data_IF_207952129817
#
_entry.id   IF_207952129817
#
_cell.length_a   1.000
_cell.length_b   1.000
_cell.length_c   1.000
_cell.angle_alpha   90.00
_cell.angle_beta   90.00
_cell.angle_gamma   90.00
#
_symmetry.space_group_name_H-M   'P 1'
#
loop_
_entity.id
_entity.type
_entity.pdbx_description
1 polymer ?
#
# COMPACT_ATOMS: atom_id res chain seq x y z
N UNK A 1 9.93 -13.61 -8.65
CA UNK A 1 11.40 -13.92 -7.96
C UNK A 1 11.49 -13.42 -6.86
N UNK A 2 12.57 -13.86 -6.59
CA UNK A 2 13.13 -13.89 -4.86
C UNK A 2 14.47 -13.00 -5.02
N UNK A 3 14.70 -13.14 -3.70
CA UNK A 3 15.92 -11.87 -3.04
C UNK A 3 15.80 -12.25 -1.84
N UNK A 4 17.18 -12.63 -1.54
CA UNK A 4 17.26 -12.78 0.07
C UNK A 4 17.45 -11.93 0.72
N UNK A 5 17.24 -11.43 1.65
CA UNK A 5 17.08 -10.46 2.55
C UNK A 5 17.09 -10.83 4.01
N UNK A 6 18.09 -10.12 5.02
CA UNK A 6 18.60 -10.87 6.10
C UNK A 6 17.62 -12.46 6.70
N UNK A 7 18.78 -13.00 5.81
CA UNK A 7 17.75 -14.65 5.62
C UNK A 7 16.20 -15.02 6.39
N UNK A 8 15.76 -14.06 5.22
CA UNK A 8 14.21 -13.84 4.67
C UNK A 8 13.71 -13.70 3.04
N UNK A 9 13.13 -14.65 2.99
CA UNK A 9 12.92 -14.00 1.22
C UNK A 9 12.25 -13.24 0.94
N UNK A 10 12.53 -11.80 -0.19
CA UNK A 10 11.72 -11.14 -0.26
C UNK A 10 10.65 -11.60 -1.47
N UNK A 11 9.75 -11.48 -2.27
CA UNK A 11 9.35 -12.04 -3.29
C UNK A 11 8.30 -10.79 -3.82
N UNK A 12 9.12 -10.65 -5.14
CA UNK A 12 8.46 -9.64 -6.21
C UNK A 12 8.60 -9.73 -7.91
N UNK A 13 7.95 -8.81 -8.62
CA UNK A 13 7.57 -9.35 -10.12
C UNK A 13 8.24 -8.31 -10.64
N UNK A 14 8.96 -8.17 -11.82
CA UNK A 14 9.17 -7.09 -12.61
C UNK A 14 8.56 -7.65 -14.09
N UNK A 15 7.84 -6.34 -14.70
CA UNK A 15 7.57 -6.97 -15.76
C UNK A 15 7.75 -5.37 -16.78
N UNK A 16 7.56 -5.69 -17.87
CA UNK A 16 8.28 -4.15 -19.00
C UNK A 16 9.31 -4.17 -19.02
N UNK A 17 9.68 -2.79 -19.75
CA UNK A 17 10.36 -1.95 -19.93
C UNK A 17 10.74 -1.02 -20.16
N UNK A 18 11.46 -0.04 -19.62
CA UNK A 18 11.24 1.59 -18.79
C UNK A 18 12.07 2.07 -18.05
N UNK A 19 11.40 3.52 -18.26
CA UNK A 19 11.17 4.12 -16.11
C UNK A 19 10.82 3.42 -15.48
N UNK A 20 11.26 2.79 -14.26
CA UNK A 20 10.74 2.49 -13.36
C UNK A 20 9.22 2.71 -12.29
N UNK A 21 8.64 1.73 -12.33
CA UNK A 21 7.40 2.16 -11.30
C UNK A 21 7.52 1.42 -10.39
N UNK A 22 7.10 1.76 -9.27
CA UNK A 22 7.36 0.73 -7.90
C UNK A 22 5.63 0.46 -7.18
N UNK A 23 5.31 -0.70 -6.99
CA UNK A 23 3.56 -1.02 -6.58
C UNK A 23 3.87 -1.29 -5.36
N UNK A 24 3.55 -0.90 -4.41
CA UNK A 24 3.30 -1.49 -2.46
C UNK A 24 1.79 -1.66 -2.38
N UNK A 25 1.69 -3.19 -2.04
CA UNK A 25 -0.12 -3.04 -2.09
C UNK A 25 -0.05 -3.26 -0.14
N UNK A 26 -1.44 -3.55 0.03
CA UNK A 26 -2.01 -2.57 1.67
C UNK A 26 -2.09 -3.57 2.57
N UNK A 27 -2.33 -3.82 3.77
CA UNK A 27 -2.59 -4.71 4.54
C UNK A 27 -4.20 -5.56 4.29
N UNK A 28 -3.33 -6.91 4.07
CA UNK A 28 -4.39 -7.96 3.89
C UNK A 28 -3.96 -8.11 2.30
N UNK A 29 -3.44 -7.52 1.67
CA UNK A 29 -3.02 -7.72 0.04
C UNK A 29 -1.38 -8.21 -0.07
N UNK A 30 -1.53 -8.61 -1.64
CA UNK A 30 -0.09 -8.71 -1.80
C UNK A 30 -0.28 -8.54 -3.62
N UNK A 31 1.09 -8.66 -3.75
CA UNK A 31 1.31 -8.18 -5.40
C UNK A 31 0.43 -8.64 -6.61
N UNK A 32 -0.55 -9.81 -6.16
CA UNK A 32 -1.46 -9.75 -7.24
C UNK A 32 -2.90 -8.90 -7.29
N UNK A 33 -2.98 -7.87 -6.29
CA UNK A 33 -3.65 -6.44 -6.31
C UNK A 33 -4.33 -5.92 -7.00
N UNK A 34 -2.40 -6.34 -7.82
CA UNK A 34 -1.98 -4.99 -9.31
C UNK A 34 -1.92 -5.69 -11.02
N UNK A 35 -2.85 -7.41 -11.01
CA UNK A 35 -2.35 -7.73 -12.02
C UNK A 35 -3.51 -7.29 -12.86
N UNK A 36 -4.20 -6.06 -12.54
CA UNK A 36 -5.31 -5.79 -13.70
C UNK A 36 -4.65 -4.27 -14.30
N UNK A 37 -3.50 -3.68 -13.49
CA UNK A 37 -2.91 -2.07 -13.73
C UNK A 37 -1.56 -2.83 -14.06
N UNK A 38 -0.73 -3.77 -13.84
CA UNK A 38 0.59 -3.79 -14.31
C UNK A 38 0.35 -4.19 -16.57
N UNK A 39 -0.42 -5.09 -16.69
CA UNK A 39 -0.42 -4.98 -18.36
C UNK A 39 -0.27 -3.67 -18.65
N UNK A 40 -1.38 -2.43 -18.36
CA UNK A 40 -1.15 -1.69 -19.31
C UNK A 40 -0.05 -0.44 -18.52
N UNK A 41 0.49 -0.49 -17.12
CA UNK A 41 1.92 0.37 -17.12
C UNK A 41 3.16 -0.30 -17.84
N UNK A 42 3.04 -1.27 -17.99
CA UNK A 42 4.55 -2.55 -18.38
C UNK A 42 4.59 -2.14 -20.13
N UNK A 43 3.49 -1.71 -20.67
CA UNK A 43 3.65 -1.10 -22.10
C UNK A 43 4.81 -0.54 -22.51
N UNK A 44 4.92 0.54 -21.39
CA UNK A 44 6.19 1.99 -21.64
C UNK A 44 6.84 1.77 -20.33
N UNK A 45 6.26 0.85 -19.03
CA UNK A 45 7.65 1.20 -18.13
C UNK A 45 8.48 0.04 -17.41
N UNK A 46 8.93 -0.26 -16.52
CA UNK A 46 9.30 -1.42 -16.00
C UNK A 46 8.61 -0.93 -14.45
N UNK A 47 7.93 -2.17 -14.28
CA UNK A 47 6.68 -2.57 -13.41
C UNK A 47 7.54 -3.15 -12.14
N UNK A 48 7.68 -2.55 -11.01
CA UNK A 48 8.45 -3.81 -10.09
C UNK A 48 7.21 -3.71 -8.83
N UNK A 49 6.58 -4.56 -8.48
CA UNK A 49 5.77 -5.25 -7.72
C UNK A 49 6.25 -5.88 -6.47
N UNK A 50 6.07 -5.98 -4.99
CA UNK A 50 6.72 -6.35 -3.89
C UNK A 50 5.63 -6.83 -3.19
N UNK A 51 5.94 -8.19 -2.87
CA UNK A 51 4.80 -8.32 -1.61
C UNK A 51 6.01 -8.11 -0.26
N UNK A 52 5.41 -7.03 0.43
CA UNK A 52 5.68 -6.68 1.73
C UNK A 52 6.00 -7.63 2.91
N UNK A 53 6.66 -7.49 3.87
CA UNK A 53 6.76 -8.33 4.82
C UNK A 53 5.82 -9.16 5.39
N UNK A 54 5.53 -10.07 5.62
CA UNK A 54 4.72 -10.81 6.08
C UNK A 54 3.45 -10.91 5.11
N UNK A 55 3.25 -10.71 3.94
CA UNK A 55 2.91 -10.69 3.19
C UNK A 55 2.79 -11.74 1.93
N UNK A 56 2.10 -12.13 1.08
CA UNK A 56 1.91 -12.80 0.17
C UNK A 56 2.46 -13.97 0.46
N UNK A 57 4.32 -14.28 -0.88
CA UNK A 57 5.11 -14.82 -0.60
C UNK A 57 6.50 -14.23 0.10
N UNK A 58 6.20 -13.33 0.74
CA UNK A 58 7.45 -12.88 1.63
C UNK A 58 7.38 -13.31 2.92
N UNK A 59 8.78 -13.49 3.51
CA UNK A 59 8.96 -13.95 4.99
C UNK A 59 8.61 -12.84 5.88
N UNK A 60 8.17 -13.10 7.30
CA UNK A 60 8.74 -12.57 8.38
C UNK A 60 9.76 -12.37 9.16
N UNK A 61 10.07 -10.85 9.15
CA UNK A 61 11.75 -11.46 9.73
C UNK A 61 11.95 -10.70 11.19
N UNK A 62 10.42 -10.96 12.26
CA UNK A 62 9.84 -10.98 13.36
C UNK A 62 8.68 -10.50 13.73
N UNK A 63 8.08 -9.70 14.99
CA UNK A 63 6.87 -9.36 15.37
C UNK A 63 6.78 -8.40 15.32
N UNK A 64 7.63 -7.41 14.76
CA UNK A 64 6.98 -6.22 14.50
C UNK A 64 8.05 -6.20 13.41
N UNK A 65 7.28 -5.35 12.28
CA UNK A 65 7.76 -4.91 10.85
C UNK A 65 7.09 -3.57 10.42
N UNK A 66 8.28 -2.57 11.32
CA UNK A 66 7.42 -1.38 11.47
C UNK A 66 8.18 -0.73 9.49
N UNK A 67 7.01 0.32 9.69
CA UNK A 67 7.22 0.62 7.94
C UNK A 67 9.07 0.97 7.19
N UNK A 68 9.67 1.43 8.31
CA UNK A 68 10.92 1.50 8.21
C UNK A 68 11.81 0.14 7.37
N UNK A 69 10.89 -1.08 8.44
CA UNK A 69 11.68 -2.41 8.32
C UNK A 69 11.45 -2.87 6.26
N UNK A 70 10.04 -2.34 6.07
CA UNK A 70 9.66 -2.79 5.02
C UNK A 70 10.21 -1.90 3.86
N UNK A 71 10.27 -0.71 4.11
CA UNK A 71 11.24 0.33 3.09
C UNK A 71 12.45 -0.19 3.02
N UNK A 72 13.13 -0.83 4.16
CA UNK A 72 14.41 -1.45 3.88
C UNK A 72 14.25 -2.47 3.06
N UNK A 73 13.01 -3.72 3.34
CA UNK A 73 13.11 -4.52 2.46
C UNK A 73 13.14 -4.16 0.88
N UNK A 74 11.92 -3.00 0.49
CA UNK A 74 11.91 -2.64 -1.17
C UNK A 74 13.25 -1.59 -1.06
N UNK A 75 13.71 -1.07 -0.63
CA UNK A 75 15.84 -0.68 -0.82
C UNK A 75 16.11 -2.15 -1.34
N UNK A 76 16.03 -3.41 -0.93
CA UNK A 76 17.07 -4.04 -1.24
C UNK A 76 16.83 -4.55 -2.42
N UNK A 77 15.76 -4.52 -2.82
CA UNK A 77 15.17 -5.18 -4.17
C UNK A 77 15.29 -3.87 -5.25
N UNK A 78 15.25 -3.16 -4.72
CA UNK A 78 15.59 -2.00 -5.95
C UNK A 78 17.05 -1.89 -5.99
N UNK A 79 17.73 -1.52 -5.02
CA UNK A 79 19.44 -1.67 -5.06
C UNK A 79 19.67 -3.38 -5.51
N UNK A 80 19.29 -3.95 -5.77
CA UNK A 80 20.13 -5.54 -6.49
C UNK A 80 19.24 -5.36 -7.77
N UNK A 81 18.26 -4.08 -8.23
CA UNK A 81 18.06 -4.35 -9.70
C UNK A 81 18.73 -2.81 -10.20
N UNK A 82 19.50 -1.86 -9.07
CA UNK A 82 20.10 -0.47 -9.22
C UNK A 82 19.53 -0.01 -10.12
N UNK A 83 18.17 0.67 -9.65
CA UNK A 83 17.14 1.41 -9.51
C UNK A 83 17.54 2.63 -8.52
N UNK A 84 18.22 3.51 -9.32
CA UNK A 84 18.27 4.75 -8.63
C UNK A 84 17.18 5.88 -8.44
N UNK A 85 16.21 5.62 -9.78
CA UNK A 85 14.57 6.64 -9.51
C UNK A 85 13.23 5.82 -10.23
N UNK A 86 12.34 6.22 -9.48
CA UNK A 86 11.04 5.20 -9.56
C UNK A 86 10.01 6.33 -9.16
N UNK A 87 8.85 6.66 -10.19
CA UNK A 87 7.32 6.54 -9.43
C UNK A 87 7.30 5.11 -8.58
N UNK A 88 6.67 6.07 -7.45
CA UNK A 88 6.14 5.00 -6.42
C UNK A 88 4.57 4.96 -6.14
N UNK A 89 3.98 4.09 -5.73
CA UNK A 89 2.44 4.00 -5.92
C UNK A 89 2.33 3.12 -4.77
N UNK A 90 1.80 3.60 -3.29
CA UNK A 90 1.19 2.66 -2.42
C UNK A 90 -0.06 2.70 -1.89
N UNK A 91 -0.69 1.41 -1.90
CA UNK A 91 -2.02 1.49 -1.80
C UNK A 91 -2.24 1.45 0.44
N UNK A 92 -2.81 1.74 0.73
CA UNK A 92 -2.82 1.67 2.08
C UNK A 92 -1.60 1.71 3.18
N UNK A 93 -1.51 0.99 3.25
CA UNK A 93 -0.08 0.04 4.19
C UNK A 93 1.20 0.29 3.60
N UNK A 94 0.77 0.38 2.02
CA UNK A 94 1.89 0.52 1.10
C UNK A 94 2.52 1.88 1.28
N UNK A 95 1.35 2.67 1.18
CA UNK A 95 1.79 4.15 1.29
C UNK A 95 2.25 4.94 2.51
N UNK A 96 2.04 3.83 3.43
CA UNK A 96 2.79 4.32 4.95
C UNK A 96 4.50 3.71 4.48
N UNK A 97 4.64 2.49 3.92
CA UNK A 97 6.04 1.99 3.89
C UNK A 97 6.05 3.34 3.09
N UNK A 98 5.82 3.57 1.80
CA UNK A 98 6.16 4.63 0.50
C UNK A 98 7.25 6.02 1.28
N UNK A 99 6.31 6.31 2.09
CA UNK A 99 6.70 7.61 3.17
C UNK A 99 7.91 7.43 4.19
N UNK A 100 7.65 6.57 4.90
CA UNK A 100 9.05 5.71 5.39
C UNK A 100 10.10 5.70 4.09
N UNK A 101 10.08 5.65 2.81
CA UNK A 101 11.09 5.49 2.09
C UNK A 101 11.23 7.26 1.43
N UNK A 102 10.26 7.88 1.69
CA UNK A 102 10.72 9.24 1.45
C UNK A 102 11.56 10.06 2.13
N UNK A 103 11.07 9.17 3.33
CA UNK A 103 12.21 9.94 4.76
C UNK A 103 13.63 9.87 4.88
N UNK A 104 13.75 8.54 4.13
CA UNK A 104 14.72 8.05 4.05
C UNK A 104 15.88 8.18 2.98
N UNK A 105 15.17 8.35 1.35
CA UNK A 105 15.94 8.32 0.16
C UNK A 105 14.68 9.04 -0.16
N UNK A 106 14.67 10.48 -0.32
CA UNK A 106 14.08 11.71 -1.07
C UNK A 106 14.38 11.58 -2.30
N UNK A 107 15.87 11.55 -3.17
CA UNK A 107 16.01 11.65 -4.54
C UNK A 107 15.62 10.70 -5.04
N UNK A 108 15.02 9.22 -4.65
CA UNK A 108 14.56 8.10 -5.23
C UNK A 108 13.23 8.06 -5.67
N UNK A 109 12.42 9.45 -5.71
CA UNK A 109 11.37 9.06 -6.18
C UNK A 109 11.29 10.43 -7.69
N UNK A 110 10.93 9.93 -8.23
CA UNK A 110 10.35 10.90 -9.43
C UNK A 110 8.57 11.31 -8.83
N UNK A 111 7.71 10.29 -8.65
CA UNK A 111 6.31 11.18 -8.17
C UNK A 111 6.54 9.80 -7.35
N UNK A 112 5.59 10.57 -5.98
CA UNK A 112 4.94 9.43 -5.31
C UNK A 112 3.54 9.44 -4.99
N UNK A 113 2.72 8.65 -5.13
CA UNK A 113 1.00 8.48 -5.29
C UNK A 113 0.77 7.60 -3.90
N UNK A 114 -0.09 8.27 -3.12
CA UNK A 114 -0.79 7.78 -2.30
C UNK A 114 -2.67 7.46 -2.43
N UNK A 115 -2.32 5.54 -2.80
CA UNK A 115 -4.11 5.55 -3.28
C UNK A 115 -4.45 4.66 -1.99
N UNK A 116 -5.74 5.72 -1.69
CA UNK A 116 -6.38 4.95 -0.70
C UNK A 116 -5.43 5.10 0.85
N UNK A 117 -4.98 6.18 0.96
CA UNK A 117 -3.52 6.37 2.02
C UNK A 117 -3.48 7.13 3.12
N UNK A 118 -3.27 7.31 4.26
CA UNK A 118 -2.47 8.77 4.70
C UNK A 118 -0.76 8.55 5.45
N UNK A 119 -0.57 10.15 5.40
CA UNK A 119 0.57 10.76 5.74
C UNK A 119 0.34 10.59 7.74
N UNK A 120 -0.46 10.40 7.97
CA UNK A 120 -1.30 10.64 9.28
C UNK A 120 -0.69 9.10 10.19
N UNK A 121 0.08 9.22 11.32
CA UNK A 121 0.06 8.63 12.62
C UNK A 121 -0.93 7.95 13.31
N UNK A 122 -1.00 6.75 13.88
CA UNK A 122 -2.40 6.05 14.23
C UNK A 122 -2.58 6.82 15.67
N UNK A 123 -4.28 7.60 15.89
CA UNK A 123 -4.80 8.07 17.15
C UNK A 123 -4.43 6.81 18.31
N UNK A 124 -4.69 7.22 19.06
CA UNK A 124 -4.67 6.29 20.52
C UNK A 124 -5.79 5.02 20.18
N UNK A 125 -6.90 5.44 19.97
CA UNK A 125 -8.19 4.84 19.57
C UNK A 125 -8.05 3.89 18.51
N UNK A 126 -6.91 4.29 17.58
CA UNK A 126 -6.84 3.08 16.47
C UNK A 126 -5.70 2.18 17.31
N UNK A 127 -4.74 2.33 17.88
CA UNK A 127 -3.53 1.69 18.35
C UNK A 127 -4.42 0.87 19.37
N UNK A 128 -5.56 0.82 20.08
CA UNK A 128 -5.85 0.40 20.79
C UNK A 128 -6.74 -1.12 20.20
N UNK A 129 -7.28 -0.25 18.68
CA UNK A 129 -8.51 -1.32 17.88
C UNK A 129 -6.88 -2.23 17.47
N UNK A 130 -5.71 -1.79 16.74
CA UNK A 130 -5.12 -2.65 16.28
C UNK A 130 -4.47 -3.71 17.70
N UNK A 131 -4.12 -3.18 18.54
CA UNK A 131 -3.91 -4.32 20.08
C UNK A 131 -5.10 -5.52 19.84
N UNK A 132 -5.88 -5.12 20.43
CA UNK A 132 -7.35 -5.89 20.56
C UNK A 132 -7.32 -6.85 19.21
N UNK A 133 -7.39 -6.32 17.72
CA UNK A 133 -7.36 -7.47 17.01
C UNK A 133 -6.38 -8.71 16.91
N UNK A 134 -4.82 -7.82 17.35
CA UNK A 134 -3.75 -9.30 17.48
C UNK A 134 -4.37 -10.20 18.61
N UNK A 135 -5.02 -9.69 19.80
CA UNK A 135 -5.31 -10.53 20.41
C UNK A 135 -6.48 -11.71 19.91
N UNK A 136 -7.26 -11.45 19.35
CA UNK A 136 -8.17 -11.78 18.74
C UNK A 136 -7.82 -12.68 17.51
N UNK A 137 -6.90 -12.20 16.85
CA UNK A 137 -6.34 -12.93 15.78
C UNK A 137 -5.99 -14.28 15.82
N UNK A 138 -5.46 -14.66 17.06
CA UNK A 138 -4.39 -16.14 17.59
C UNK A 138 -5.84 -16.77 17.90
N UNK A 139 -6.74 -16.16 18.29
CA UNK A 139 -8.01 -17.12 18.64
C UNK A 139 -8.81 -17.56 17.42
N UNK A 140 -9.42 -17.09 16.87
CA UNK A 140 -10.12 -16.66 15.61
C UNK A 140 -9.79 -16.37 14.19
N UNK A 141 -8.84 -16.59 13.72
CA UNK A 141 -8.00 -16.14 12.65
C UNK A 141 -9.23 -15.67 11.66
N UNK A 142 -9.26 -16.53 10.60
CA UNK A 142 -10.52 -16.66 9.53
C UNK A 142 -11.67 -15.62 10.00
N UNK A 143 -12.41 -15.38 11.02
CA UNK A 143 -13.55 -14.44 11.15
C UNK A 143 -12.68 -13.23 11.25
N UNK A 144 -12.08 -13.06 11.84
CA UNK A 144 -11.01 -11.68 11.96
C UNK A 144 -10.50 -11.19 10.81
N UNK A 145 -9.90 -11.83 10.00
CA UNK A 145 -9.67 -11.84 8.39
C UNK A 145 -10.96 -10.72 7.80
N UNK A 146 -11.70 -11.86 7.94
CA UNK A 146 -12.97 -11.70 7.09
C UNK A 146 -13.56 -10.39 7.48
N UNK A 147 -13.55 -9.84 8.70
CA UNK A 147 -14.57 -8.75 9.16
C UNK A 147 -13.56 -7.15 9.03
N UNK A 148 -12.01 -7.47 9.19
CA UNK A 148 -11.43 -6.48 8.78
C UNK A 148 -11.18 -6.22 7.22
N UNK A 149 -11.41 -7.49 6.27
CA UNK A 149 -11.64 -7.59 4.72
C UNK A 149 -13.00 -6.54 4.53
N UNK A 150 -13.75 -7.42 4.69
CA UNK A 150 -15.62 -6.52 4.65
C UNK A 150 -15.32 -5.23 4.66
N UNK A 151 -14.28 -4.55 5.95
CA UNK A 151 -14.85 -2.91 6.43
C UNK A 151 -13.72 -2.35 5.40
N UNK A 152 -12.70 -2.96 4.41
CA UNK A 152 -12.39 -1.85 3.22
C UNK A 152 -13.10 -1.76 1.87
N UNK A 153 -14.18 -2.60 2.13
CA UNK A 153 -15.15 -2.18 0.80
C UNK A 153 -16.21 -1.59 1.58
N UNK A 154 -17.10 -0.66 0.49
CA UNK A 154 -18.07 0.40 0.47
C UNK A 154 -19.18 -1.04 0.54
N UNK A 155 -20.55 -0.91 1.60
CA UNK A 155 -21.42 -1.58 1.82
C UNK A 155 -21.89 -2.58 0.36
N UNK A 156 -21.85 -1.69 -0.90
CA UNK A 156 -22.63 -2.06 -2.16
C UNK A 156 -21.58 -2.65 -2.83
N UNK A 157 -20.25 -2.26 -2.81
CA UNK A 157 -19.07 -2.45 -3.84
C UNK A 157 -19.00 -4.32 -3.73
N UNK A 158 -19.28 -4.64 -2.33
CA UNK A 158 -18.83 -6.04 -2.03
C UNK A 158 -20.25 -6.97 -2.83
N UNK A 159 -21.30 -6.28 -3.16
CA UNK A 159 -22.31 -6.71 -3.79
C UNK A 159 -21.93 -6.92 -5.49
N UNK A 160 -21.60 -5.76 -5.55
CA UNK A 160 -21.35 -5.11 -7.18
C UNK A 160 -20.15 -5.73 -7.37
N UNK A 161 -19.06 -5.95 -6.89
CA UNK A 161 -17.53 -6.59 -7.34
C UNK A 161 -17.52 -7.93 -6.52
N UNK A 162 -18.97 -8.88 -6.33
CA UNK A 162 -18.84 -10.20 -5.22
C UNK A 162 -17.58 -10.69 -5.96
N UNK A 163 -17.20 -11.19 -7.29
CA UNK A 163 -16.15 -12.23 -7.76
C UNK A 163 -14.99 -11.73 -7.07
N UNK A 164 -14.32 -9.98 -7.29
CA UNK A 164 -13.23 -9.82 -7.07
C UNK A 164 -13.11 -9.67 -5.60
N UNK A 165 -14.30 -9.61 -4.77
CA UNK A 165 -14.10 -9.01 -3.71
C UNK A 165 -13.80 -11.14 -2.80
N UNK A 166 -14.20 -12.09 -3.13
CA UNK A 166 -13.89 -12.90 -2.74
C UNK A 166 -12.71 -13.49 -2.92
N UNK A 167 -12.06 -13.03 -4.54
CA UNK A 167 -10.74 -13.81 -4.97
C UNK A 167 -10.11 -12.86 -3.98
N UNK A 168 -9.67 -11.79 -4.00
CA UNK A 168 -8.88 -10.85 -2.79
C UNK A 168 -9.23 -11.43 -1.33
N UNK A 169 -10.27 -11.59 -0.75
CA UNK A 169 -10.40 -12.24 0.40
C UNK A 169 -9.80 -14.03 0.37
N UNK A 170 -9.90 -14.79 -0.57
CA UNK A 170 -8.79 -15.86 -0.28
C UNK A 170 -7.39 -15.84 -0.31
N UNK A 171 -7.32 -14.58 -0.91
CA UNK A 171 -5.73 -14.22 -0.81
C UNK A 171 -5.30 -13.67 0.62
N UNK A 172 -6.31 -12.60 0.92
CA UNK A 172 -5.84 -12.47 2.46
C UNK A 172 -6.01 -13.25 3.42
N UNK A 173 -6.70 -14.57 3.51
CA UNK A 173 -7.15 -15.55 4.45
C UNK A 173 -5.67 -16.11 3.95
N UNK A 174 -4.43 -16.08 3.34
CA UNK A 174 -3.75 -16.78 3.50
C UNK A 174 -2.28 -16.10 4.07
N UNK A 175 -2.90 -14.85 4.28
CA UNK A 175 -1.70 -13.88 5.63
C UNK A 175 -1.53 -14.88 6.89
N UNK A 176 -0.37 -14.88 7.27
CA UNK A 176 0.10 -15.71 8.27
C UNK A 176 -0.34 -14.72 9.72
N UNK A 177 -0.12 -15.33 10.55
CA UNK A 177 -1.07 -15.17 11.78
C UNK A 177 -0.17 -14.07 12.23
N UNK A 178 1.41 -14.51 12.47
CA UNK A 178 2.57 -13.89 12.45
C UNK A 178 2.64 -12.21 11.64
N UNK A 179 2.32 -12.50 10.12
CA UNK A 179 2.44 -11.55 9.66
C UNK A 179 1.17 -10.37 9.53
N UNK A 180 0.09 -10.86 10.01
CA UNK A 180 -1.04 -10.17 10.19
C UNK A 180 -0.51 -8.98 11.80
N UNK A 181 -0.10 -9.74 12.49
CA UNK A 181 0.00 -9.35 14.15
C UNK A 181 1.69 -8.56 14.05
N UNK A 182 2.37 -8.72 13.00
CA UNK A 182 3.62 -8.00 12.92
C UNK A 182 3.46 -6.96 11.71
N UNK A 183 2.83 -6.58 10.64
CA UNK A 183 1.68 -5.00 10.12
C UNK A 183 1.52 -4.45 11.24
N UNK A 184 0.27 -5.39 11.72
CA UNK A 184 -0.40 -4.20 12.79
C UNK A 184 0.86 -3.55 13.77
N UNK A 185 1.41 -3.89 14.46
CA UNK A 185 2.36 -3.57 15.63
C UNK A 185 3.22 -2.36 14.95
N UNK A 186 3.61 -2.71 13.47
CA UNK A 186 4.67 -1.56 13.08
C UNK A 186 3.67 -0.52 12.18
N UNK A 187 2.35 -0.88 12.04
CA UNK A 187 1.68 0.63 11.39
C UNK A 187 0.58 1.28 13.03
N UNK A 188 1.31 0.81 13.87
CA UNK A 188 0.71 1.22 15.16
C UNK A 188 1.79 2.14 16.03
N UNK A 189 2.97 1.92 15.62
CA UNK A 189 4.70 2.66 15.56
C UNK A 189 4.76 3.57 14.47
N UNK A 190 4.07 4.29 13.69
CA UNK A 190 4.34 4.95 12.53
C UNK A 190 4.23 6.24 12.78
N UNK A 191 5.28 7.36 12.86
CA UNK A 191 4.99 8.35 12.83
C UNK A 191 4.33 9.54 11.80
N UNK A 192 3.88 10.52 12.34
CA UNK A 192 3.30 11.29 11.11
C UNK A 192 4.30 11.70 10.12
N UNK A 193 4.08 11.73 8.99
CA UNK A 193 4.71 12.23 7.56
C UNK A 193 4.55 13.10 6.61
N UNK A 194 3.87 14.16 7.06
CA UNK A 194 3.44 14.98 6.55
C UNK A 194 4.37 15.92 5.90
N UNK A 195 5.09 16.34 7.11
CA UNK A 195 6.32 17.13 6.56
C UNK A 195 7.85 16.68 5.49
N UNK A 196 8.01 15.27 5.71
CA UNK A 196 8.25 14.41 4.49
C UNK A 196 7.73 14.73 3.27
N UNK A 197 6.48 14.24 3.43
CA UNK A 197 5.87 13.85 1.81
C UNK A 197 5.62 15.33 1.53
N UNK A 198 4.92 16.54 1.77
CA UNK A 198 4.93 17.99 1.64
C UNK A 198 6.32 18.23 0.67
N UNK A 199 7.54 18.11 1.73
CA UNK A 199 8.75 18.83 1.00
C UNK A 199 9.17 18.08 -0.06
N UNK A 200 8.44 16.96 -0.37
CA UNK A 200 9.29 16.07 -1.65
C UNK A 200 9.10 17.11 -3.00
N UNK A 201 10.10 17.28 -3.44
CA UNK A 201 10.11 17.90 -4.38
C UNK A 201 9.36 17.36 -5.71
N UNK A 202 9.40 16.06 -5.61
CA UNK A 202 8.51 15.34 -7.36
C UNK A 202 7.16 15.63 -6.99
N UNK A 203 6.65 14.87 -8.09
CA UNK A 203 5.54 15.19 -8.09
C UNK A 203 4.41 14.03 -6.96
N UNK A 204 3.53 14.85 -6.35
CA UNK A 204 3.21 14.02 -5.33
C UNK A 204 0.91 14.29 -5.08
N UNK A 205 0.58 13.10 -5.34
CA UNK A 205 -0.87 12.84 -5.45
C UNK A 205 -1.29 11.93 -4.38
N UNK A 206 -2.66 11.79 -3.78
CA UNK A 206 -3.44 11.57 -2.95
C UNK A 206 -4.58 10.88 -4.21
N UNK A 207 -4.65 9.68 -4.05
CA UNK A 207 -6.60 9.06 -4.67
C UNK A 207 -7.15 8.91 -2.90
N UNK A 208 -8.07 9.13 -3.60
CA UNK A 208 -9.19 9.53 -2.23
C UNK A 208 -10.66 8.67 -2.69
N UNK A 209 -10.90 7.84 -1.79
CA UNK A 209 -12.32 6.84 -2.38
C UNK A 209 -13.52 8.16 -1.20
N UNK A 210 -14.08 8.37 -1.83
CA UNK A 210 -15.18 8.92 -0.93
C UNK A 210 -16.25 8.60 0.02
N UNK A 211 -16.48 7.37 -0.25
CA UNK A 211 -16.62 5.86 0.84
C UNK A 211 -15.98 5.38 1.60
N UNK A 212 -14.70 5.88 1.30
CA UNK A 212 -13.34 5.15 1.70
C UNK A 212 -13.68 5.23 3.75
N UNK A 213 -13.90 4.16 4.57
CA UNK A 213 -13.96 4.25 5.95
C UNK A 213 -13.31 4.51 6.77
N UNK A 214 -11.76 4.04 5.88
CA UNK A 214 -10.61 3.52 6.33
C UNK A 214 -9.49 4.79 6.95
N UNK A 215 -9.72 5.80 5.30
CA UNK A 215 -8.87 7.10 5.15
C UNK A 215 -9.95 8.30 5.16
N UNK A 216 -9.96 8.90 6.51
CA UNK A 216 -10.96 10.37 5.95
C UNK A 216 -10.59 11.28 5.23
N UNK A 217 -10.86 11.11 4.02
CA UNK A 217 -10.19 11.75 2.87
C UNK A 217 -10.85 13.22 3.09
N UNK A 218 -11.55 13.70 4.01
CA UNK A 218 -12.21 15.11 3.65
C UNK A 218 -11.22 15.84 4.60
N UNK A 219 -10.82 15.13 5.86
CA UNK A 219 -9.83 15.48 6.50
C UNK A 219 -8.16 15.75 5.85
N UNK A 220 -7.82 14.83 5.00
CA UNK A 220 -6.59 14.89 4.15
C UNK A 220 -6.67 16.17 3.61
N UNK A 221 -7.89 16.29 2.60
CA UNK A 221 -8.09 17.32 1.79
C UNK A 221 -8.15 18.60 2.39
N UNK A 222 -8.41 19.06 3.68
CA UNK A 222 -7.99 20.38 4.20
C UNK A 222 -6.50 20.14 4.84
N UNK A 223 -6.05 19.48 5.10
CA UNK A 223 -4.46 19.15 5.89
C UNK A 223 -3.83 19.68 4.55
N UNK A 224 -3.80 19.68 3.25
CA UNK A 224 -2.91 19.43 2.11
C UNK A 224 -3.32 20.45 1.28
N UNK A 225 -4.08 21.71 2.01
CA UNK A 225 -4.75 22.81 1.17
C UNK A 225 -3.55 23.89 1.48
N UNK A 226 -3.13 24.53 0.41
CA UNK A 226 -1.94 25.69 0.08
C UNK A 226 -0.43 24.70 -0.04
N UNK A 227 -0.57 23.48 0.28
CA UNK A 227 0.40 22.44 -0.22
C UNK A 227 0.55 22.33 -2.41
N UNK A 228 2.01 22.00 -2.55
CA UNK A 228 1.92 21.22 -3.82
C UNK A 228 1.39 19.69 -3.90
N UNK A 229 0.91 19.55 -2.91
CA UNK A 229 0.18 18.05 -2.99
C UNK A 229 -1.22 17.71 -3.76
N UNK A 230 -1.00 17.23 -5.21
CA UNK A 230 -2.39 16.93 -5.62
C UNK A 230 -3.11 15.69 -4.98
N UNK A 231 -4.84 15.93 -5.35
CA UNK A 231 -5.58 14.84 -5.02
C UNK A 231 -6.52 14.63 -6.21
N UNK A 232 -7.15 13.38 -6.45
CA UNK A 232 -8.24 13.24 -7.18
C UNK A 232 -9.12 11.96 -5.83
N UNK A 233 -10.24 12.76 -6.14
CA UNK A 233 -11.73 11.66 -5.49
C UNK A 233 -12.47 10.72 -6.98
N UNK A 234 -12.64 9.27 -5.90
CA UNK A 234 -13.27 8.40 -6.79
C UNK A 234 -14.19 8.03 -5.83
N UNK A 235 -15.45 7.48 -6.75
CA UNK A 235 -16.99 7.55 -6.20
C UNK A 235 -17.15 6.72 -5.06
N UNK A 236 -16.30 5.67 -4.66
CA UNK A 236 -16.20 4.32 -3.71
C UNK A 236 -15.09 4.10 -2.93
N UNK A 237 -15.04 3.02 -2.30
CA UNK A 237 -14.59 2.97 -1.17
C UNK A 237 -12.64 2.75 -0.87
N UNK A 238 -12.02 2.06 -0.04
CA UNK A 238 -10.70 2.16 -0.22
C UNK A 238 -10.32 0.78 -1.28
N UNK A 239 -10.73 0.09 -1.77
CA UNK A 239 -10.49 -1.14 -2.39
C UNK A 239 -9.77 -0.32 -3.98
N UNK A 240 -9.69 0.95 -4.47
CA UNK A 240 -9.65 1.55 -5.78
C UNK A 240 -9.25 0.84 -7.24
N UNK A 241 -8.63 -0.15 -6.29
CA UNK A 241 -7.89 -1.24 -7.36
C UNK A 241 -9.22 -2.46 -7.95
N UNK A 242 -10.06 -2.38 -6.97
CA UNK A 242 -11.43 -3.15 -7.23
C UNK A 242 -12.32 -2.75 -8.41
N UNK A 243 -12.46 -1.45 -7.09
CA UNK A 243 -14.32 -0.79 -7.14
C UNK A 243 -13.99 0.76 -8.07
N UNK A 244 -12.34 1.18 -8.73
CA UNK A 244 -12.56 2.45 -9.66
C UNK A 244 -11.69 1.90 -10.83
N UNK A 245 -11.60 1.03 -11.03
CA UNK A 245 -10.64 0.08 -12.28
C UNK A 245 -10.02 0.98 -13.31
N UNK A 246 -11.03 1.51 -13.96
CA UNK A 246 -10.47 2.18 -15.28
C UNK A 246 -10.21 3.84 -14.88
N UNK A 247 -10.95 4.62 -13.75
CA UNK A 247 -10.42 5.87 -13.26
C UNK A 247 -9.02 5.51 -12.40
N UNK A 248 -8.23 4.34 -11.97
CA UNK A 248 -6.92 4.32 -11.33
C UNK A 248 -6.46 4.30 -12.53
N UNK A 249 -6.58 3.18 -13.12
CA UNK A 249 -5.75 3.07 -15.01
C UNK A 249 -5.08 4.01 -15.02
N UNK A 250 -6.67 5.15 -15.68
CA UNK A 250 -5.99 6.54 -16.32
C UNK A 250 -5.60 7.61 -15.61
N UNK A 251 -5.57 7.43 -14.24
CA UNK A 251 -4.65 8.36 -13.09
C UNK A 251 -3.42 8.34 -12.77
N UNK A 252 -3.34 7.04 -12.99
CA UNK A 252 -1.74 6.25 -12.56
C UNK A 252 -0.83 6.72 -14.13
N UNK A 253 -1.29 6.36 -15.05
CA UNK A 253 -0.58 6.75 -16.30
C UNK A 253 -0.89 8.10 -16.50
N UNK A 254 -1.22 9.11 -16.24
CA UNK A 254 -1.26 10.52 -16.32
C UNK A 254 -0.17 11.08 -15.37
N UNK A 255 -0.49 10.37 -14.00
CA UNK A 255 0.41 10.45 -12.95
C UNK A 255 1.76 10.15 -13.34
N UNK A 256 2.37 8.86 -13.99
CA UNK A 256 3.51 8.50 -14.82
C UNK A 256 4.05 9.64 -15.67
N UNK A 257 3.61 10.09 -16.69
CA UNK A 257 3.86 10.09 -17.82
C UNK A 257 3.82 12.04 -18.00
N UNK A 258 3.38 12.62 -17.26
CA UNK A 258 3.74 14.25 -16.62
C UNK A 258 4.51 14.16 -15.67
#
# INVERSE_FOLDING_TARGET
>A
MVLNYKNSSIHYSITGKGPTVVLLHGFLENINMWNELIPELSESNQVISIDLLGHGKTDCIGYVHTMEDMADAVFAVLKHHVIEHAHVIGHSMGGYVALAMVEKQPQLFKGLCLMNSTFESDNEELKELRTRANKMIKTNFENMVRLSFANLFAPESRVKFKKEYNEALQLALKTSVQGYIAAQEGMKLRPNRFEPFKNLKSKKLIIIGIKDSVVDGKKLIYQIEGTTIDYVKFSEGHMSHIENKSELSYIIKQFIEK
#
